data_IF_235911863866
#
_entry.id   IF_235911863866
#
_cell.length_a   1.000
_cell.length_b   1.000
_cell.length_c   1.000
_cell.angle_alpha   90.00
_cell.angle_beta   90.00
_cell.angle_gamma   90.00
#
_symmetry.space_group_name_H-M   'P 1'
#
loop_
_entity.id
_entity.type
_entity.pdbx_description
1 polymer ?
#
# COMPACT_ATOMS: atom_id res chain seq x y z
N UNK A 1 -10.01 -15.44 4.18
CA UNK A 1 -10.75 -14.05 4.02
C UNK A 1 -11.36 -13.78 2.83
N UNK A 2 -10.52 -13.78 1.66
CA UNK A 2 -10.85 -13.22 0.20
C UNK A 2 -12.11 -14.66 -0.26
N UNK A 3 -11.82 -15.71 0.38
CA UNK A 3 -13.01 -16.74 -0.26
C UNK A 3 -14.35 -16.43 0.27
N UNK A 4 -14.27 -16.34 1.66
CA UNK A 4 -15.38 -15.89 2.14
C UNK A 4 -16.05 -14.61 1.73
N UNK A 5 -15.54 -13.84 1.94
CA UNK A 5 -15.93 -12.21 0.91
C UNK A 5 -16.64 -12.83 -0.54
N UNK A 6 -16.07 -13.02 -1.33
CA UNK A 6 -16.35 -13.78 -2.21
C UNK A 6 -17.52 -14.35 -2.78
N UNK A 7 -17.91 -15.65 -1.62
CA UNK A 7 -18.74 -16.25 -1.58
C UNK A 7 -20.48 -15.61 -0.64
N UNK A 8 -20.10 -14.78 -0.18
CA UNK A 8 -21.05 -14.04 0.60
C UNK A 8 -21.52 -12.36 0.21
N UNK A 9 -20.74 -11.88 -0.69
CA UNK A 9 -21.12 -10.60 -1.16
C UNK A 9 -20.83 -9.89 -2.68
N UNK A 10 -21.99 -9.50 -3.35
CA UNK A 10 -21.61 -9.16 -4.53
C UNK A 10 -20.68 -8.70 -5.19
N UNK A 11 -19.80 -8.64 -5.16
CA UNK A 11 -18.28 -8.36 -5.70
C UNK A 11 -17.36 -8.69 -6.55
N UNK A 12 -16.70 -8.14 -6.99
CA UNK A 12 -15.76 -8.83 -8.88
C UNK A 12 -14.63 -9.26 -7.88
N UNK A 13 -14.82 -10.93 -7.77
CA UNK A 13 -13.84 -11.44 -7.22
C UNK A 13 -12.82 -11.60 -7.90
N UNK A 14 -12.37 -10.88 -8.90
CA UNK A 14 -11.06 -10.16 -9.43
C UNK A 14 -10.49 -9.24 -9.72
N UNK A 15 -11.15 -8.34 -9.14
CA UNK A 15 -11.08 -6.81 -8.78
C UNK A 15 -10.51 -6.76 -7.66
N UNK A 16 -9.59 -6.15 -6.98
CA UNK A 16 -9.27 -5.79 -5.29
C UNK A 16 -8.03 -4.97 -5.31
N UNK A 17 -8.00 -4.10 -4.95
CA UNK A 17 -7.28 -3.10 -4.11
C UNK A 17 -7.08 -2.62 -2.55
N UNK A 18 -6.20 -2.29 -2.39
CA UNK A 18 -5.92 -2.16 -0.55
C UNK A 18 -5.21 -0.70 -0.43
N UNK A 19 -5.51 0.12 0.49
CA UNK A 19 -5.17 1.42 0.75
C UNK A 19 -5.38 1.13 2.66
N UNK A 20 -4.18 1.74 3.09
CA UNK A 20 -4.80 2.31 4.55
C UNK A 20 -4.16 3.49 5.08
N UNK A 21 -4.16 3.96 6.36
CA UNK A 21 -3.92 5.24 7.16
C UNK A 21 -2.74 4.95 8.13
N UNK A 22 -1.69 5.23 8.40
CA UNK A 22 -0.49 5.08 9.01
C UNK A 22 -0.38 3.50 8.94
N UNK A 23 0.01 2.75 10.03
CA UNK A 23 0.33 1.63 10.49
C UNK A 23 -0.75 0.81 9.46
N UNK A 24 -1.85 1.16 9.04
CA UNK A 24 -2.69 0.74 7.84
C UNK A 24 -2.27 0.57 6.57
N UNK A 25 -1.33 2.01 6.40
CA UNK A 25 -1.00 1.71 5.14
C UNK A 25 0.60 1.03 4.88
N UNK A 26 0.99 1.10 6.04
CA UNK A 26 2.15 -0.06 5.56
C UNK A 26 1.38 -1.20 5.63
N UNK A 27 0.72 -1.34 6.09
CA UNK A 27 -0.11 -2.93 6.01
C UNK A 27 -0.63 -3.15 4.33
N UNK A 28 -1.09 -2.23 3.94
CA UNK A 28 -1.17 -2.55 2.76
C UNK A 28 -0.19 -2.12 1.18
N UNK A 29 0.48 -1.85 1.76
CA UNK A 29 2.12 -1.56 1.10
C UNK A 29 2.91 -3.04 1.12
N UNK A 30 3.06 -3.78 2.83
CA UNK A 30 3.87 -4.80 3.03
C UNK A 30 2.99 -5.98 2.17
N UNK A 31 1.55 -6.04 1.99
CA UNK A 31 0.46 -6.62 1.45
C UNK A 31 0.38 -6.92 -0.19
N UNK A 32 0.53 -5.62 -0.71
CA UNK A 32 0.57 -5.78 -1.99
C UNK A 32 2.20 -5.86 -2.58
N UNK A 33 3.35 -6.00 -1.82
CA UNK A 33 4.34 -6.04 -1.98
C UNK A 33 4.63 -7.73 -1.93
N UNK A 34 3.94 -8.34 -1.61
CA UNK A 34 4.13 -9.84 -0.79
C UNK A 34 3.42 -10.61 -1.50
N UNK A 35 2.15 -10.15 -2.28
CA UNK A 35 1.32 -10.84 -2.57
C UNK A 35 0.97 -9.83 -4.14
N UNK A 36 1.88 -9.83 -4.83
CA UNK A 36 1.85 -9.53 -6.61
C UNK A 36 0.80 -10.22 -6.42
N UNK A 37 -0.38 -9.11 -7.86
CA UNK A 37 -1.07 -9.61 -8.22
C UNK A 37 -0.90 -11.24 -9.30
N UNK A 38 -1.10 -12.27 -8.51
CA UNK A 38 -1.17 -13.60 -9.28
C UNK A 38 -2.56 -13.96 -9.41
N UNK A 39 -2.80 -14.33 -10.61
CA UNK A 39 -4.15 -15.66 -10.66
C UNK A 39 -4.76 -16.26 -9.14
N UNK A 40 -5.39 -16.00 -8.99
CA UNK A 40 -6.29 -16.33 -7.54
C UNK A 40 -5.98 -17.95 -7.71
N UNK A 41 -4.49 -18.86 -7.34
CA UNK A 41 -4.56 -20.01 -7.21
C UNK A 41 -5.08 -20.34 -6.23
N UNK A 42 -6.36 -20.88 -6.16
CA UNK A 42 -6.95 -21.78 -4.48
C UNK A 42 -6.11 -22.69 -3.70
N UNK A 43 -4.71 -23.18 -4.47
CA UNK A 43 -3.59 -24.16 -3.73
C UNK A 43 -2.84 -23.31 -2.75
N UNK A 44 -2.45 -22.37 -2.65
CA UNK A 44 -1.53 -22.21 -2.27
C UNK A 44 -1.61 -21.80 -0.79
N UNK A 45 -1.25 -22.36 0.09
CA UNK A 45 -1.63 -22.75 1.33
C UNK A 45 -1.14 -21.38 1.88
N UNK A 46 -1.75 -20.48 2.65
CA UNK A 46 -1.23 -19.33 3.53
C UNK A 46 -0.24 -19.68 4.73
N UNK A 47 0.87 -19.62 4.92
CA UNK A 47 1.41 -19.37 5.88
C UNK A 47 0.83 -18.37 7.14
N UNK A 48 0.88 -18.95 8.01
CA UNK A 48 0.82 -18.53 9.29
C UNK A 48 2.23 -17.07 9.72
N UNK A 49 1.34 -15.54 9.42
CA UNK A 49 2.65 -14.73 9.91
C UNK A 49 2.87 -14.34 11.35
N UNK A 50 4.14 -15.20 11.69
CA UNK A 50 4.51 -14.05 13.10
C UNK A 50 5.09 -12.77 13.04
N UNK A 51 4.76 -11.63 13.70
CA UNK A 51 4.75 -10.23 13.33
C UNK A 51 6.05 -9.76 14.00
N UNK A 52 7.23 -10.64 13.52
CA UNK A 52 8.83 -10.08 13.63
C UNK A 52 9.33 -10.34 12.20
N UNK A 53 10.26 -9.55 11.50
CA UNK A 53 11.21 -9.63 10.55
C UNK A 53 11.12 -8.89 9.20
N UNK A 54 12.20 -8.50 8.43
CA UNK A 54 12.01 -7.93 7.06
C UNK A 54 11.12 -8.08 6.44
N UNK A 55 10.52 -8.94 6.38
CA UNK A 55 9.42 -9.24 5.64
C UNK A 55 7.74 -8.17 5.61
N UNK A 56 8.24 -7.81 7.42
CA UNK A 56 7.01 -6.84 7.45
C UNK A 56 7.64 -5.04 7.50
N UNK A 57 9.17 -5.13 6.58
CA UNK A 57 9.37 -3.82 5.91
C UNK A 57 9.27 -3.65 4.44
N UNK A 58 8.34 -2.31 3.98
CA UNK A 58 7.82 -2.27 2.63
C UNK A 58 9.15 -1.67 2.20
N UNK A 59 10.33 -1.15 3.17
CA UNK A 59 11.81 -0.34 2.08
C UNK A 59 12.20 -1.85 1.34
N UNK A 60 12.51 -2.35 2.54
CA UNK A 60 13.35 -3.50 2.45
C UNK A 60 12.50 -4.80 1.58
N UNK A 61 11.30 -5.10 1.99
CA UNK A 61 10.76 -5.60 0.89
C UNK A 61 10.81 -5.10 -1.13
N UNK A 62 10.77 -4.12 -1.28
CA UNK A 62 10.57 -3.36 -2.45
C UNK A 62 11.73 -3.68 -3.15
N UNK A 63 12.81 -3.29 -2.07
CA UNK A 63 14.28 -3.66 -2.55
C UNK A 63 14.55 -5.64 -2.46
N UNK A 64 14.17 -5.98 -1.78
CA UNK A 64 14.52 -7.36 -1.98
C UNK A 64 13.81 -8.38 -3.07
N UNK A 65 12.74 -7.81 -3.43
CA UNK A 65 11.50 -8.42 -4.62
C UNK A 65 12.17 -7.65 -5.88
N UNK A 66 12.46 -6.35 -6.01
CA UNK A 66 12.45 -5.25 -7.06
C UNK A 66 10.82 -4.98 -7.22
N UNK A 67 10.94 -4.24 -8.46
CA UNK A 67 9.94 -3.62 -9.03
C UNK A 67 8.78 -4.73 -9.74
N UNK A 68 7.40 -4.49 -9.00
CA UNK A 68 6.09 -5.88 -9.35
C UNK A 68 5.79 -4.91 -10.59
N UNK A 69 5.73 -5.38 -11.52
CA UNK A 69 4.54 -5.14 -12.64
C UNK A 69 3.06 -5.09 -12.72
N UNK A 70 3.06 -4.12 -13.13
CA UNK A 70 0.98 -3.81 -12.66
C UNK A 70 0.91 -3.04 -11.18
N UNK A 71 1.73 -3.09 -10.43
CA UNK A 71 1.55 -2.46 -9.23
C UNK A 71 2.32 -0.78 -9.28
N UNK A 72 0.60 -0.14 -8.94
CA UNK A 72 1.21 1.72 -8.87
C UNK A 72 1.11 1.88 -7.48
N UNK A 73 1.99 2.16 -6.75
CA UNK A 73 2.01 2.38 -5.61
C UNK A 73 1.93 4.64 -5.27
N UNK A 74 0.61 4.21 -4.20
CA UNK A 74 0.59 5.57 -4.30
C UNK A 74 0.41 6.22 -2.88
N UNK A 75 1.44 7.45 -1.82
CA UNK A 75 1.43 7.41 -1.18
C UNK A 75 1.10 9.50 -0.97
N UNK A 76 0.66 10.01 0.10
CA UNK A 76 0.51 10.72 0.50
C UNK A 76 0.86 11.40 1.79
N UNK A 77 1.55 12.25 1.97
CA UNK A 77 2.18 12.67 3.43
C UNK A 77 2.17 14.00 3.65
N UNK A 78 1.26 14.14 4.59
CA UNK A 78 1.19 15.51 5.36
C UNK A 78 2.56 16.34 5.59
N UNK A 79 3.14 17.60 5.63
CA UNK A 79 4.45 18.07 5.91
C UNK A 79 4.09 17.75 7.24
N UNK A 80 3.27 18.60 7.92
CA UNK A 80 3.52 18.85 9.57
C UNK A 80 2.55 17.96 10.28
N UNK A 81 2.94 16.84 9.99
CA UNK A 81 2.88 15.15 10.42
C UNK A 81 3.98 15.32 11.95
N UNK A 82 3.63 15.07 13.06
CA UNK A 82 4.62 15.29 13.90
C UNK A 82 5.67 13.92 13.42
N UNK A 83 4.92 12.42 13.16
CA UNK A 83 5.66 11.16 13.03
C UNK A 83 6.42 11.37 12.31
N UNK A 84 6.59 12.63 11.36
CA UNK A 84 7.06 12.54 10.02
C UNK A 84 8.32 13.54 10.83
N UNK A 85 8.21 14.27 11.46
CA UNK A 85 9.53 14.97 11.94
C UNK A 85 9.94 14.04 12.78
N UNK A 86 9.59 13.30 13.69
CA UNK A 86 10.02 11.87 14.87
C UNK A 86 10.60 11.01 14.03
N UNK A 87 10.39 10.78 12.66
CA UNK A 87 11.28 9.96 11.76
C UNK A 87 10.70 8.61 11.80
N UNK A 88 9.77 8.44 12.15
CA UNK A 88 8.75 7.51 12.08
C UNK A 88 7.92 6.94 10.66
N UNK A 89 7.90 7.90 9.98
CA UNK A 89 7.40 7.42 8.63
C UNK A 89 8.38 7.52 7.54
N UNK A 90 9.33 8.15 7.22
CA UNK A 90 10.54 7.96 6.25
C UNK A 90 9.80 7.38 5.23
N UNK A 91 9.24 7.81 4.51
CA UNK A 91 8.57 8.46 3.01
C UNK A 91 9.61 8.34 2.07
N UNK A 92 10.90 9.52 2.53
CA UNK A 92 11.65 9.77 1.31
C UNK A 92 12.86 8.10 1.00
N UNK A 93 12.86 7.26 2.19
CA UNK A 93 13.54 6.71 2.52
C UNK A 93 12.58 4.99 1.21
N UNK A 94 11.75 5.11 1.29
CA UNK A 94 11.25 4.37 0.92
C UNK A 94 10.92 4.64 -0.67
N UNK A 95 10.95 6.23 -1.00
CA UNK A 95 11.23 6.94 -2.14
C UNK A 95 12.43 6.40 -3.04
N UNK A 96 13.22 6.35 -1.67
CA UNK A 96 14.69 6.18 -2.61
C UNK A 96 14.52 4.56 -2.95
N UNK A 97 14.22 3.52 -2.35
CA UNK A 97 14.15 2.38 -2.61
C UNK A 97 13.80 1.97 -3.81
N UNK A 98 12.28 2.30 -3.99
CA UNK A 98 11.24 1.91 -5.46
C UNK A 98 12.28 2.72 -6.45
N UNK A 99 12.73 4.07 -6.37
CA UNK A 99 13.85 4.47 -7.27
C UNK A 99 14.95 3.40 -7.61
N UNK A 100 15.44 3.24 -6.68
CA UNK A 100 16.50 2.07 -6.88
C UNK A 100 16.21 0.76 -7.77
N UNK A 101 14.77 0.30 -7.82
CA UNK A 101 14.55 -0.87 -8.56
C UNK A 101 13.71 -0.99 -9.31
N UNK A 102 13.01 0.62 -9.82
CA UNK A 102 12.19 1.36 -10.68
C UNK A 102 10.78 0.60 -10.55
N UNK A 103 10.32 0.53 -9.38
CA UNK A 103 9.06 0.44 -8.86
C UNK A 103 8.55 1.92 -8.80
N UNK A 104 7.42 1.81 -9.86
CA UNK A 104 6.56 3.15 -9.75
C UNK A 104 5.52 3.59 -8.36
N UNK A 105 6.00 4.60 -8.28
CA UNK A 105 5.95 5.35 -6.91
C UNK A 105 5.09 6.88 -7.40
N UNK A 106 4.22 6.99 -6.71
CA UNK A 106 3.60 8.23 -6.76
C UNK A 106 3.44 8.92 -4.92
N UNK A 107 4.41 9.71 -4.88
CA UNK A 107 4.70 10.45 -3.66
C UNK A 107 4.47 11.59 -3.53
N UNK A 108 3.60 12.42 -2.67
CA UNK A 108 2.67 13.89 -1.99
C UNK A 108 3.37 14.41 -1.40
N UNK A 109 4.22 15.01 -0.92
CA UNK A 109 4.05 16.18 0.22
C UNK A 109 3.24 17.20 0.30
N UNK A 110 2.62 17.11 1.08
CA UNK A 110 1.17 18.05 1.06
C UNK A 110 1.44 18.98 2.03
N UNK A 111 1.72 19.97 2.27
CA UNK A 111 1.84 21.22 3.07
C UNK A 111 0.33 21.39 3.96
N UNK A 112 0.74 21.72 5.05
CA UNK A 112 0.16 22.14 6.10
C UNK A 112 -1.03 21.04 7.06
N UNK A 113 -0.57 20.00 6.39
CA UNK A 113 -1.80 18.93 6.52
C UNK A 113 -0.81 17.84 7.90
N UNK A 114 -1.57 17.66 8.61
CA UNK A 114 -0.71 16.50 10.09
C UNK A 114 -1.64 14.98 9.85
N UNK A 115 -1.61 14.15 10.73
CA UNK A 115 -1.32 12.87 10.67
C UNK A 115 -2.59 12.35 11.20
N UNK A 116 -3.83 13.41 10.68
CA UNK A 116 -5.43 13.63 11.69
C UNK A 116 -6.28 12.76 10.10
N UNK A 117 -7.69 12.92 10.58
CA UNK A 117 -8.56 12.55 9.82
C UNK A 117 -8.96 13.43 8.79
N UNK A 118 -8.83 14.49 9.06
CA UNK A 118 -8.83 15.89 8.31
C UNK A 118 -8.31 16.22 7.27
N UNK A 119 -6.59 15.01 7.40
CA UNK A 119 -5.98 15.19 5.86
C UNK A 119 -6.78 14.02 4.90
N UNK A 120 -7.14 12.47 5.75
CA UNK A 120 -7.67 11.84 5.30
C UNK A 120 -8.45 12.34 3.89
N UNK A 121 -10.05 12.68 4.94
CA UNK A 121 -11.12 13.27 4.10
C UNK A 121 -10.97 13.85 3.12
N UNK A 122 -9.68 14.71 3.28
CA UNK A 122 -9.41 16.04 2.33
C UNK A 122 -8.97 15.23 1.01
N UNK A 123 -7.77 14.20 0.98
CA UNK A 123 -7.87 13.29 0.36
C UNK A 123 -8.50 11.99 -0.68
N UNK A 124 -9.25 11.47 0.13
CA UNK A 124 -9.66 10.15 0.13
C UNK A 124 -10.65 9.99 -1.07
N UNK A 125 -11.20 11.02 -1.33
CA UNK A 125 -12.07 11.03 -2.98
C UNK A 125 -10.67 10.73 -4.37
N UNK A 126 -9.72 11.57 -4.34
CA UNK A 126 -8.75 10.95 -5.15
C UNK A 126 -7.76 9.57 -4.75
N UNK A 127 -7.64 9.14 -3.64
CA UNK A 127 -7.47 7.80 -3.83
C UNK A 127 -8.45 6.89 -4.07
N UNK A 128 -9.76 7.09 -3.50
CA UNK A 128 -10.75 6.16 -4.45
C UNK A 128 -11.03 6.14 -5.77
N UNK A 129 -10.66 7.49 -6.40
CA UNK A 129 -10.67 7.60 -7.83
C UNK A 129 -9.52 6.85 -8.86
N UNK A 130 -8.15 7.17 -7.94
CA UNK A 130 -7.20 6.50 -8.70
C UNK A 130 -7.28 4.67 -8.20
N UNK A 131 -7.69 4.46 -7.41
CA UNK A 131 -7.74 2.81 -7.28
C UNK A 131 -9.18 2.21 -8.39
N UNK A 132 -9.87 3.03 -8.33
CA UNK A 132 -11.11 2.56 -9.07
C UNK A 132 -10.86 2.77 -10.57
N UNK A 133 -9.83 3.50 -10.87
CA UNK A 133 -9.13 4.08 -12.62
C UNK A 133 -8.79 2.62 -13.06
N UNK A 134 -7.52 2.24 -11.65
CA UNK A 134 -6.75 1.13 -11.77
C UNK A 134 -7.50 -0.18 -11.85
N UNK A 135 -8.67 -0.55 -11.17
CA UNK A 135 -9.45 -1.83 -11.39
C UNK A 135 -10.19 -1.29 -13.04
N UNK A 136 -10.80 -1.00 -13.10
CA UNK A 136 -11.87 -0.99 -13.67
C UNK A 136 -11.19 -0.88 -15.44
N UNK A 137 -9.65 -0.54 -15.34
CA UNK A 137 -9.06 -0.74 -16.80
C UNK A 137 -9.36 -2.50 -17.13
#
# INVERSE_FOLDING_TARGET
LPSIVNANLPILSDKASIMGHSMGGHGALTLALRNPVRPIDPSCKRDLILLSGTNYDATLLVLEKGAVPGLHIWVDQGTDDQWLQEKQLLPEAFEAACQKVGQPLTLRMLDGYDHGYYFISTFIEEHLNNHADLLLQ
#
